data_IF_760137627296
#
_entry.id   IF_760137627296
#
_cell.length_a   1.000
_cell.length_b   1.000
_cell.length_c   1.000
_cell.angle_alpha   90.00
_cell.angle_beta   90.00
_cell.angle_gamma   90.00
#
_symmetry.space_group_name_H-M   'P 1'
#
loop_
_entity.id
_entity.type
_entity.pdbx_description
1 polymer ?
#
# COMPACT_ATOMS: atom_id res chain seq x y z
N UNK A 1 -67.80 12.40 25.06
CA UNK A 1 -67.71 11.81 26.53
C UNK A 1 -66.22 10.90 26.63
N UNK A 2 -65.32 11.89 27.73
CA UNK A 2 -63.81 11.21 28.16
C UNK A 2 -63.85 9.77 27.73
N UNK A 3 -62.13 9.74 28.29
CA UNK A 3 -60.74 10.34 28.57
C UNK A 3 -59.64 9.01 28.29
N UNK A 4 -58.27 9.88 29.05
CA UNK A 4 -57.25 9.20 28.52
C UNK A 4 -57.16 8.09 29.21
N UNK A 5 -55.53 7.36 28.66
CA UNK A 5 -54.34 7.02 29.71
C UNK A 5 -54.14 5.88 29.48
N UNK A 6 -52.75 4.82 29.02
CA UNK A 6 -51.15 5.67 29.32
C UNK A 6 -50.25 4.19 29.71
N UNK A 7 -49.79 3.99 28.52
CA UNK A 7 -48.38 2.88 28.85
C UNK A 7 -47.76 3.13 30.28
N UNK A 8 -47.46 1.92 30.83
CA UNK A 8 -46.18 1.72 31.16
C UNK A 8 -45.66 0.19 32.15
N UNK A 9 -44.50 -0.07 32.01
CA UNK A 9 -43.56 -0.99 32.45
C UNK A 9 -43.75 -2.39 33.07
N UNK A 10 -43.41 -3.58 32.16
CA UNK A 10 -42.35 -4.28 33.33
C UNK A 10 -41.74 -5.26 32.32
N UNK A 11 -40.11 -4.79 32.28
CA UNK A 11 -38.86 -6.07 31.97
C UNK A 11 -39.24 -7.26 32.76
N UNK A 12 -38.96 -8.45 32.21
CA UNK A 12 -38.54 -9.94 33.19
C UNK A 12 -38.01 -10.55 32.14
N UNK A 13 -36.51 -10.73 32.69
CA UNK A 13 -35.58 -12.05 31.95
C UNK A 13 -35.73 -13.16 32.23
N UNK A 14 -35.14 -13.84 31.39
CA UNK A 14 -35.84 -15.31 32.01
C UNK A 14 -34.92 -16.22 30.79
N UNK A 15 -33.94 -16.93 30.72
CA UNK A 15 -32.72 -18.18 30.19
C UNK A 15 -33.96 -19.21 30.59
N UNK A 16 -34.48 -20.33 29.86
CA UNK A 16 -33.93 -21.46 29.39
C UNK A 16 -34.78 -22.13 28.73
N UNK A 17 -34.28 -23.17 27.59
CA UNK A 17 -33.10 -24.39 27.24
C UNK A 17 -33.80 -25.17 26.57
N UNK A 18 -33.39 -25.16 25.50
CA UNK A 18 -33.35 -25.51 24.67
C UNK A 18 -32.62 -26.08 23.52
N UNK A 19 -31.96 -27.96 23.72
CA UNK A 19 -30.87 -28.37 23.12
C UNK A 19 -30.86 -28.76 21.64
N UNK A 20 -30.53 -27.56 20.83
CA UNK A 20 -30.13 -27.57 19.42
C UNK A 20 -28.80 -27.51 19.28
N UNK A 21 -27.94 -29.09 19.39
CA UNK A 21 -26.68 -29.40 19.05
C UNK A 21 -27.13 -29.47 17.88
N UNK A 22 -26.32 -28.25 16.84
CA UNK A 22 -25.76 -28.30 15.79
C UNK A 22 -25.04 -29.15 15.85
N UNK A 23 -24.90 -30.12 14.58
CA UNK A 23 -24.03 -30.90 14.04
C UNK A 23 -23.05 -30.43 13.51
N UNK A 24 -21.55 -30.31 13.64
CA UNK A 24 -20.83 -29.18 12.99
C UNK A 24 -20.36 -30.63 11.88
N UNK A 25 -20.55 -30.40 10.44
CA UNK A 25 -20.30 -31.40 9.81
C UNK A 25 -18.87 -30.39 9.18
N UNK A 26 -18.03 -31.77 9.91
CA UNK A 26 -15.83 -32.03 8.98
C UNK A 26 -15.78 -30.88 8.68
N UNK A 27 -14.71 -30.20 9.78
CA UNK A 27 -13.59 -29.74 9.33
C UNK A 27 -12.56 -31.08 9.30
N UNK A 28 -12.42 -32.00 8.58
CA UNK A 28 -11.66 -32.53 7.89
C UNK A 28 -9.87 -32.10 8.24
N UNK A 29 -9.46 -32.80 8.92
CA UNK A 29 -8.28 -32.39 8.65
C UNK A 29 -7.15 -31.74 7.57
N UNK A 30 -7.56 -30.41 7.37
CA UNK A 30 -6.67 -29.27 6.75
C UNK A 30 -5.68 -29.17 7.61
N UNK A 31 -4.06 -29.83 7.21
CA UNK A 31 -3.00 -29.14 7.78
C UNK A 31 -3.37 -27.94 7.97
N UNK A 32 -2.94 -26.94 9.14
CA UNK A 32 -2.64 -25.79 9.84
C UNK A 32 -1.54 -25.69 8.88
N UNK A 33 -1.17 -25.10 7.79
CA UNK A 33 -0.41 -24.50 7.50
C UNK A 33 0.51 -23.72 8.54
N UNK A 34 1.56 -24.59 9.18
CA UNK A 34 2.09 -23.52 10.21
C UNK A 34 3.27 -22.36 9.71
N UNK A 35 2.65 -21.14 10.35
CA UNK A 35 3.50 -19.94 10.19
C UNK A 35 5.06 -19.87 9.45
N UNK A 36 4.48 -19.72 8.52
CA UNK A 36 6.27 -19.96 7.87
C UNK A 36 6.58 -18.40 8.57
N UNK A 37 7.74 -19.17 9.43
CA UNK A 37 8.32 -17.63 9.68
C UNK A 37 9.11 -17.08 9.21
N UNK A 38 8.77 -15.75 8.86
CA UNK A 38 8.91 -14.70 7.94
C UNK A 38 10.48 -14.76 8.22
N UNK A 39 11.58 -14.96 7.00
CA UNK A 39 12.63 -15.22 7.32
C UNK A 39 13.28 -13.71 7.80
N UNK A 40 14.28 -13.73 9.13
CA UNK A 40 14.66 -12.35 8.92
C UNK A 40 15.15 -11.59 7.87
N UNK A 41 14.41 -10.50 7.79
CA UNK A 41 14.86 -9.76 6.87
C UNK A 41 16.23 -8.76 6.82
N UNK A 42 17.39 -9.28 5.84
CA UNK A 42 18.70 -8.80 6.44
C UNK A 42 18.43 -7.36 6.08
N UNK A 43 18.65 -6.27 6.72
CA UNK A 43 18.28 -4.87 6.17
C UNK A 43 19.39 -4.07 5.26
N UNK A 44 19.96 -4.79 4.68
CA UNK A 44 20.84 -4.84 3.81
C UNK A 44 20.03 -4.83 2.14
N UNK A 45 19.35 -6.63 2.25
CA UNK A 45 19.09 -6.72 1.00
C UNK A 45 17.68 -5.98 0.32
N UNK A 46 17.84 -5.22 -0.41
CA UNK A 46 16.54 -4.66 -1.22
C UNK A 46 15.69 -5.34 -1.97
N UNK A 47 14.71 -5.54 -2.59
CA UNK A 47 14.45 -6.19 -3.45
C UNK A 47 14.12 -5.46 -4.32
N UNK A 48 14.28 -6.03 -5.97
CA UNK A 48 15.33 -5.05 -7.35
C UNK A 48 14.02 -4.45 -7.46
N UNK A 49 12.78 -4.71 -7.38
CA UNK A 49 11.73 -3.90 -8.29
C UNK A 49 11.46 -2.70 -7.16
N UNK A 50 11.43 -2.67 -5.37
CA UNK A 50 11.96 -1.68 -5.03
C UNK A 50 13.32 -0.75 -5.28
N UNK A 51 14.28 -1.10 -5.45
CA UNK A 51 15.48 -0.65 -5.56
C UNK A 51 15.44 0.19 -7.29
N UNK A 52 14.84 -0.55 -8.29
CA UNK A 52 14.43 0.48 -9.84
C UNK A 52 13.44 1.63 -9.46
N UNK A 53 12.51 0.80 -8.56
CA UNK A 53 11.28 2.03 -8.06
C UNK A 53 12.02 2.99 -7.74
N UNK A 54 12.87 3.32 -6.67
CA UNK A 54 13.24 3.89 -5.84
C UNK A 54 14.36 5.03 -6.70
N UNK A 55 15.03 4.47 -7.58
CA UNK A 55 15.86 5.10 -8.61
C UNK A 55 14.91 6.41 -9.76
N UNK A 56 13.63 5.89 -9.32
CA UNK A 56 12.88 6.77 -10.26
C UNK A 56 12.74 6.48 -11.24
N UNK A 57 12.80 5.24 -12.15
CA UNK A 57 12.77 5.18 -13.37
C UNK A 57 11.00 4.29 -14.12
N UNK A 58 10.77 4.15 -12.95
CA UNK A 58 9.53 3.95 -13.00
C UNK A 58 8.60 3.23 -11.31
N UNK A 59 7.21 3.28 -11.88
CA UNK A 59 6.58 1.73 -10.21
C UNK A 59 6.85 0.85 -10.27
N UNK A 60 6.95 0.87 -8.51
CA UNK A 60 7.47 -1.03 -8.75
C UNK A 60 6.79 -2.28 -9.07
N UNK A 61 5.29 -1.85 -10.11
CA UNK A 61 4.64 -2.70 -10.61
C UNK A 61 5.39 -2.83 -12.12
N UNK A 62 5.38 -1.33 -12.82
CA UNK A 62 6.28 -1.54 -13.91
C UNK A 62 7.64 -1.70 -13.71
N UNK A 63 8.22 -2.28 -12.58
CA UNK A 63 9.87 -2.59 -12.71
C UNK A 63 9.57 -4.13 -12.77
N UNK A 64 8.60 -4.46 -12.40
CA UNK A 64 8.05 -6.18 -12.13
C UNK A 64 7.66 -6.37 -13.61
N UNK A 65 7.33 -6.23 -14.73
CA UNK A 65 7.31 -5.65 -15.95
C UNK A 65 8.58 -6.13 -16.62
N UNK A 66 9.64 -4.81 -16.67
CA UNK A 66 10.41 -4.99 -16.90
C UNK A 66 11.60 -6.29 -16.27
N UNK A 67 11.59 -6.13 -15.52
CA UNK A 67 12.34 -7.53 -14.46
C UNK A 67 11.86 -8.97 -15.84
N UNK A 68 10.91 -9.47 -15.80
CA UNK A 68 10.02 -10.02 -16.10
C UNK A 68 10.66 -10.18 -17.88
N UNK A 69 10.85 -9.33 -18.48
CA UNK A 69 11.23 -8.83 -19.88
C UNK A 69 12.78 -8.77 -19.75
N UNK A 70 13.21 -9.13 -19.12
CA UNK A 70 14.86 -9.00 -18.74
C UNK A 70 15.52 -7.73 -19.53
N UNK A 71 15.07 -6.52 -18.90
CA UNK A 71 15.64 -5.16 -19.43
C UNK A 71 16.65 -4.86 -18.18
N UNK A 72 16.38 -5.70 -17.36
CA UNK A 72 16.84 -5.21 -16.25
C UNK A 72 18.53 -6.42 -15.83
N UNK A 73 19.71 -5.65 -15.90
CA UNK A 73 20.74 -6.46 -15.29
C UNK A 73 21.58 -5.93 -14.03
N UNK A 74 21.92 -7.18 -13.38
CA UNK A 74 22.77 -6.97 -12.52
C UNK A 74 24.12 -7.63 -12.16
N UNK A 75 25.23 -6.36 -11.66
CA UNK A 75 26.52 -6.58 -11.89
C UNK A 75 26.99 -7.55 -13.22
N UNK A 76 26.16 -7.43 -14.46
CA UNK A 76 26.14 -7.25 -15.58
C UNK A 76 25.66 -8.63 -16.14
N UNK A 77 24.62 -9.63 -15.42
CA UNK A 77 23.76 -10.35 -15.35
C UNK A 77 22.36 -10.18 -15.67
N UNK A 78 21.76 -10.45 -16.50
CA UNK A 78 19.88 -10.14 -16.74
C UNK A 78 19.89 -10.83 -15.60
N UNK A 79 18.43 -10.53 -15.04
CA UNK A 79 17.77 -11.04 -14.04
C UNK A 79 16.19 -10.87 -14.23
N UNK A 80 15.63 -12.13 -14.45
CA UNK A 80 14.42 -12.29 -14.74
C UNK A 80 13.36 -12.60 -13.30
N UNK A 81 13.76 -12.92 -12.60
CA UNK A 81 13.57 -13.67 -11.54
C UNK A 81 12.72 -12.69 -10.46
N UNK A 82 11.57 -13.16 -10.22
CA UNK A 82 10.58 -12.12 -9.83
C UNK A 82 11.35 -12.64 -7.90
N UNK A 83 11.48 -11.27 -7.57
CA UNK A 83 11.96 -11.19 -5.91
C UNK A 83 13.18 -11.27 -5.75
N UNK A 84 14.38 -11.13 -6.62
CA UNK A 84 15.55 -10.93 -6.75
C UNK A 84 15.50 -10.07 -5.63
N UNK A 85 16.85 -10.03 -5.11
CA UNK A 85 17.27 -8.82 -3.82
C UNK A 85 18.90 -8.86 -4.18
N UNK A 86 19.03 -7.10 -4.41
CA UNK A 86 20.10 -6.60 -4.52
C UNK A 86 20.28 -5.77 -3.08
N UNK A 87 21.68 -6.06 -2.79
CA UNK A 87 22.44 -4.89 -1.83
C UNK A 87 22.80 -3.28 -2.99
N UNK A 88 22.93 -2.23 -1.80
CA UNK A 88 22.88 -1.35 -2.33
C UNK A 88 24.70 -0.79 -3.30
N UNK A 89 25.26 -1.48 -2.72
CA UNK A 89 26.44 -1.91 -3.50
C UNK A 89 26.67 -2.47 -4.76
N UNK A 90 25.36 -2.92 -5.33
CA UNK A 90 25.40 -4.11 -6.79
C UNK A 90 25.16 -2.81 -8.10
N UNK A 91 26.20 -3.13 -8.60
CA UNK A 91 25.38 -2.31 -10.06
C UNK A 91 24.47 -3.13 -10.66
N UNK A 92 23.34 -2.12 -10.70
CA UNK A 92 21.86 -1.94 -11.45
C UNK A 92 21.66 -1.53 -12.47
N UNK A 93 21.66 -1.98 -13.60
CA UNK A 93 21.68 -1.13 -15.03
C UNK A 93 19.75 -1.42 -15.35
N UNK A 94 19.68 -0.90 -16.19
CA UNK A 94 18.49 -0.36 -16.81
C UNK A 94 18.35 -0.21 -18.16
N UNK A 95 18.01 -0.85 -19.42
CA UNK A 95 18.39 -0.84 -20.62
C UNK A 95 19.90 0.00 -21.17
N UNK A 96 20.81 -0.46 -19.95
CA UNK A 96 22.25 -0.10 -20.16
C UNK A 96 22.81 1.24 -19.20
N UNK A 97 21.88 1.66 -18.80
CA UNK A 97 22.09 2.73 -18.13
C UNK A 97 22.20 2.02 -16.62
N UNK A 98 23.20 2.97 -15.93
CA UNK A 98 23.26 2.37 -14.92
C UNK A 98 22.42 3.72 -13.59
N UNK A 99 21.63 2.65 -12.96
CA UNK A 99 20.44 2.95 -12.41
C UNK A 99 21.30 3.31 -10.41
N UNK A 100 21.48 4.76 -9.74
CA UNK A 100 21.28 5.16 -8.72
C UNK A 100 20.29 5.95 -8.15
N UNK A 101 20.36 5.51 -6.34
CA UNK A 101 18.71 5.54 -5.99
C UNK A 101 18.77 6.47 -5.87
N UNK A 102 17.51 7.65 -5.81
CA UNK A 102 17.46 9.15 -5.97
C UNK A 102 17.65 9.72 -4.22
N UNK A 103 18.33 10.27 -3.56
CA UNK A 103 18.16 10.74 -2.66
C UNK A 103 16.75 11.36 -2.06
N UNK A 104 16.08 10.55 -0.83
CA UNK A 104 14.45 10.63 -0.49
C UNK A 104 14.45 12.64 -0.25
N UNK A 105 13.60 12.72 -0.69
CA UNK A 105 13.03 14.42 -0.39
C UNK A 105 11.66 14.50 0.52
N UNK A 106 10.92 15.04 1.54
CA UNK A 106 9.94 15.45 2.16
C UNK A 106 9.43 16.51 2.28
N UNK A 107 8.09 16.41 1.92
CA UNK A 107 7.30 17.64 2.16
C UNK A 107 5.87 17.58 3.26
N UNK A 108 5.97 18.38 4.19
CA UNK A 108 5.05 18.59 4.44
C UNK A 108 3.95 19.62 4.49
N UNK A 109 2.98 19.53 3.54
CA UNK A 109 1.67 20.40 2.90
C UNK A 109 1.05 20.00 4.12
N UNK A 110 0.20 21.55 4.79
CA UNK A 110 -0.79 22.02 5.14
C UNK A 110 -1.80 21.98 3.81
N UNK A 111 -2.75 20.91 3.48
CA UNK A 111 -3.96 20.77 2.15
C UNK A 111 -4.73 21.93 2.22
N UNK A 112 -5.62 22.81 1.86
CA UNK A 112 -6.50 23.47 1.81
C UNK A 112 -7.57 22.73 1.13
N UNK A 113 -8.72 22.95 1.75
CA UNK A 113 -9.90 22.52 1.20
C UNK A 113 -9.97 22.37 -0.18
N UNK A 114 -11.00 21.67 -0.82
CA UNK A 114 -11.34 21.43 -2.40
C UNK A 114 -9.94 21.30 -3.23
N UNK A 115 -8.91 20.61 -1.96
CA UNK A 115 -7.86 19.83 -3.23
C UNK A 115 -8.01 18.75 -3.14
N UNK A 116 -7.49 17.61 -4.49
CA UNK A 116 -7.01 16.37 -4.46
C UNK A 116 -5.89 15.86 -3.79
N UNK A 117 -5.73 14.57 -3.14
CA UNK A 117 -4.44 13.99 -2.90
C UNK A 117 -3.82 13.24 -3.75
N UNK A 118 -4.72 12.61 -5.05
CA UNK A 118 -5.04 11.73 -5.42
C UNK A 118 -5.13 12.05 -6.98
N UNK A 119 -3.80 11.75 -7.85
CA UNK A 119 -4.26 12.39 -9.25
C UNK A 119 -2.67 12.63 -9.86
N UNK A 120 -2.11 11.85 -11.11
CA UNK A 120 -1.00 13.08 -12.01
C UNK A 120 -2.16 14.27 -12.24
N UNK A 121 -1.24 15.19 -12.64
CA UNK A 121 -1.73 16.29 -13.25
C UNK A 121 -2.70 16.82 -14.25
N UNK A 122 -3.97 16.19 -14.12
CA UNK A 122 -4.61 15.98 -14.96
C UNK A 122 -5.55 17.30 -15.09
N UNK A 123 -5.49 18.12 -16.38
CA UNK A 123 -5.71 18.84 -16.69
C UNK A 123 -7.15 19.65 -16.27
N UNK A 124 -7.39 20.54 -15.10
CA UNK A 124 -8.22 21.17 -14.82
C UNK A 124 -8.65 20.58 -13.52
N UNK A 125 -7.86 19.62 -12.19
CA UNK A 125 -8.40 19.29 -10.85
C UNK A 125 -7.16 20.30 -10.40
N UNK A 126 -7.68 20.65 -9.46
CA UNK A 126 -6.91 21.18 -7.84
C UNK A 126 -6.55 20.26 -7.34
N UNK A 127 -4.86 20.20 -7.36
CA UNK A 127 -4.02 18.70 -7.09
C UNK A 127 -2.94 19.34 -5.93
N UNK A 128 -3.19 18.65 -4.84
CA UNK A 128 -2.13 18.78 -3.78
C UNK A 128 -0.41 18.71 -4.36
N UNK A 129 -0.34 18.30 -5.25
CA UNK A 129 0.84 18.26 -5.77
C UNK A 129 1.16 19.63 -6.45
N UNK A 130 0.25 19.67 -7.17
CA UNK A 130 -0.06 21.19 -7.79
C UNK A 130 0.33 22.27 -7.11
N UNK A 131 0.11 22.37 -5.93
CA UNK A 131 0.45 23.41 -4.21
C UNK A 131 1.92 23.35 -4.65
N UNK A 132 2.81 22.04 -4.44
CA UNK A 132 4.16 21.64 -4.36
C UNK A 132 5.30 21.61 -5.14
N UNK A 133 4.55 21.96 -6.72
CA UNK A 133 5.32 21.67 -7.33
C UNK A 133 6.72 22.76 -7.82
N UNK A 134 6.89 23.80 -7.44
CA UNK A 134 7.94 24.72 -7.30
C UNK A 134 8.68 24.61 -6.12
N UNK A 135 8.15 23.53 -5.02
CA UNK A 135 9.04 23.45 -3.75
C UNK A 135 10.50 22.48 -4.31
N UNK A 136 10.00 21.44 -4.60
CA UNK A 136 11.49 20.05 -5.15
C UNK A 136 11.36 19.91 -6.67
N UNK A 137 12.40 19.75 -7.48
CA UNK A 137 12.71 19.54 -8.18
C UNK A 137 12.35 18.18 -8.70
N UNK A 138 12.44 16.86 -7.44
CA UNK A 138 12.60 15.53 -7.75
C UNK A 138 10.47 15.44 -7.47
N UNK A 139 10.30 14.54 -8.60
CA UNK A 139 8.76 14.01 -8.59
C UNK A 139 8.20 13.54 -7.22
N UNK A 140 6.88 14.26 -6.48
CA UNK A 140 7.03 13.93 -5.17
C UNK A 140 5.78 13.58 -5.47
N UNK A 141 5.48 12.22 -4.31
CA UNK A 141 4.29 11.31 -4.60
C UNK A 141 3.76 11.63 -2.92
N UNK A 142 2.05 11.75 -2.84
CA UNK A 142 1.63 11.27 -1.76
C UNK A 142 1.88 10.50 -0.94
N UNK A 143 1.96 10.55 0.16
CA UNK A 143 2.10 9.82 1.82
C UNK A 143 0.39 9.78 2.00
N UNK A 144 -0.04 8.20 1.68
CA UNK A 144 -1.39 8.46 2.61
C UNK A 144 -2.77 8.92 1.36
N UNK A 145 -3.93 9.66 2.03
CA UNK A 145 -5.01 10.14 1.13
C UNK A 145 -5.96 10.65 2.32
N UNK A 146 -6.10 12.14 1.73
CA UNK A 146 -6.84 13.07 2.18
C UNK A 146 -8.05 13.41 1.41
N UNK A 147 -9.43 13.64 1.92
CA UNK A 147 -10.44 14.00 1.07
C UNK A 147 -10.25 15.15 0.61
N UNK A 148 -11.37 15.74 -0.88
CA UNK A 148 -11.54 16.53 -1.09
C UNK A 148 -12.16 17.70 -0.42
N UNK A 149 -12.33 17.65 0.83
CA UNK A 149 -13.29 18.62 1.32
C UNK A 149 -12.51 18.74 2.79
N UNK A 150 -11.43 17.79 3.20
CA UNK A 150 -10.48 17.77 4.19
C UNK A 150 -9.30 18.71 3.89
N UNK A 151 -9.18 19.16 5.22
CA UNK A 151 -7.86 20.47 5.10
C UNK A 151 -6.94 19.58 6.31
N UNK A 152 -5.66 19.78 6.46
CA UNK A 152 -4.87 19.55 7.12
C UNK A 152 -3.73 19.50 6.96
#
# INVERSE_FOLDING_TARGET
MNRSDSNNDRKASGRQGGNFRKKSYSRGNAPIRGNQTAQPSNPELIRLNKYIANSGVCSRREADIYISAGNVTVNGKPITEMGYKVKLSDEVKFDGRLLNPVKKEYVLLNKPSDFMTTGRNEQGKRTALGLISSASKTELKPVGKMGKLTSG
#
